data_IF_789642234783
#
_entry.id   IF_789642234783
#
_cell.length_a   1.000
_cell.length_b   1.000
_cell.length_c   1.000
_cell.angle_alpha   90.00
_cell.angle_beta   90.00
_cell.angle_gamma   90.00
#
_symmetry.space_group_name_H-M   'P 1'
#
loop_
_entity.id
_entity.type
_entity.pdbx_description
1 polymer ?
#
# COMPACT_ATOMS: atom_id res chain seq x y z
N UNK A 1 18.57 -2.46 3.50
CA UNK A 1 18.69 -1.15 2.79
C UNK A 1 17.23 -1.55 1.55
N UNK A 2 17.66 -0.83 0.24
CA UNK A 2 16.63 -0.69 -0.70
C UNK A 2 17.25 -0.97 -2.32
N UNK A 3 17.22 -1.53 -2.68
CA UNK A 3 17.37 -1.85 -4.12
C UNK A 3 16.92 -1.88 -4.98
N UNK A 4 17.14 -1.39 -6.12
CA UNK A 4 16.35 -1.21 -7.27
C UNK A 4 16.14 -2.62 -8.15
N UNK A 5 15.26 -3.03 -8.22
CA UNK A 5 14.47 -3.94 -9.04
C UNK A 5 13.43 -4.00 -10.04
N UNK A 6 13.21 -4.56 -11.01
CA UNK A 6 12.35 -4.81 -12.61
C UNK A 6 10.53 -4.84 -11.15
N UNK A 7 10.05 -4.07 -11.82
CA UNK A 7 8.34 -4.17 -11.30
C UNK A 7 7.46 -5.38 -12.28
N UNK A 8 6.52 -4.68 -12.22
CA UNK A 8 5.52 -6.14 -12.89
C UNK A 8 5.53 -6.00 -14.62
N UNK A 9 5.97 -5.13 -14.92
CA UNK A 9 6.02 -5.28 -16.36
C UNK A 9 7.26 -4.82 -16.85
N UNK A 10 8.06 -5.87 -17.38
CA UNK A 10 9.41 -6.11 -17.84
C UNK A 10 9.64 -5.25 -19.48
N UNK A 11 8.43 -5.53 -19.94
CA UNK A 11 7.78 -5.32 -21.12
C UNK A 11 6.39 -4.47 -21.71
N UNK A 12 6.39 -2.96 -20.55
CA UNK A 12 5.51 -2.70 -20.86
C UNK A 12 5.11 -1.81 -22.44
N UNK A 13 4.10 -1.89 -23.10
CA UNK A 13 3.80 -1.67 -24.60
C UNK A 13 3.37 -0.39 -24.29
N UNK A 14 4.06 0.66 -24.81
CA UNK A 14 3.80 2.27 -24.86
C UNK A 14 2.44 2.10 -25.83
N UNK A 15 2.63 1.89 -27.04
CA UNK A 15 1.62 2.17 -28.12
C UNK A 15 1.50 1.00 -28.97
N UNK A 16 0.82 1.04 -30.03
CA UNK A 16 0.69 0.17 -30.94
C UNK A 16 1.08 0.77 -32.13
N UNK A 17 2.05 0.27 -33.31
CA UNK A 17 2.00 0.97 -34.57
C UNK A 17 1.92 -0.25 -35.54
N UNK A 18 1.69 -0.49 -36.74
CA UNK A 18 0.99 -1.00 -37.49
C UNK A 18 0.84 -2.18 -37.32
N UNK A 19 -0.45 -1.96 -36.14
CA UNK A 19 -1.09 -3.41 -35.52
C UNK A 19 0.34 -3.97 -34.54
N UNK A 20 1.78 -3.65 -34.23
CA UNK A 20 2.40 -4.42 -33.56
C UNK A 20 2.97 -3.69 -32.44
N UNK A 21 2.67 -4.11 -31.52
CA UNK A 21 3.63 -3.36 -29.93
C UNK A 21 4.40 -2.93 -29.59
N UNK A 22 4.44 -1.62 -29.61
CA UNK A 22 6.00 -1.03 -29.26
C UNK A 22 6.17 -0.78 -28.26
N UNK A 23 7.24 -1.92 -27.45
CA UNK A 23 7.78 -1.91 -26.00
C UNK A 23 8.44 -0.46 -25.34
N UNK A 24 8.16 -0.07 -24.18
CA UNK A 24 8.85 1.19 -23.70
C UNK A 24 9.83 0.41 -22.68
N UNK A 25 10.05 1.29 -21.38
CA UNK A 25 10.80 0.50 -20.14
C UNK A 25 9.87 -0.05 -19.67
N UNK A 26 10.73 -0.95 -19.02
CA UNK A 26 10.54 -1.63 -17.97
C UNK A 26 10.02 -0.98 -16.62
N UNK A 27 9.10 -1.63 -15.89
CA UNK A 27 8.65 -0.59 -14.63
C UNK A 27 9.69 -0.82 -13.70
N UNK A 28 9.79 0.29 -12.83
CA UNK A 28 10.49 0.60 -11.93
C UNK A 28 10.15 0.25 -10.31
N UNK A 29 10.48 -1.00 -9.55
CA UNK A 29 10.06 -1.53 -8.10
C UNK A 29 11.43 -0.97 -7.79
N UNK A 30 11.00 -1.37 -6.18
CA UNK A 30 12.20 -1.38 -5.00
C UNK A 30 12.05 -2.51 -4.35
N UNK A 31 13.35 -3.15 -4.05
CA UNK A 31 13.38 -4.08 -3.47
C UNK A 31 13.80 -4.23 -1.62
N UNK A 32 12.88 -3.91 -0.86
CA UNK A 32 13.70 -3.66 0.70
C UNK A 32 14.26 -4.98 1.18
N UNK A 33 15.70 -4.87 1.22
CA UNK A 33 16.67 -6.43 1.45
C UNK A 33 16.51 -6.25 3.27
N UNK A 34 16.43 -5.12 3.94
CA UNK A 34 16.11 -5.81 5.85
C UNK A 34 14.92 -4.75 6.03
N UNK A 35 14.31 -4.80 7.24
CA UNK A 35 13.40 -4.14 7.84
C UNK A 35 13.27 -2.51 7.78
N UNK A 36 12.72 -2.00 6.85
CA UNK A 36 12.83 -0.34 6.69
C UNK A 36 11.17 0.07 7.07
N UNK A 37 11.09 1.22 7.93
CA UNK A 37 9.76 2.20 7.95
C UNK A 37 10.08 3.24 7.40
N UNK A 38 9.41 3.64 6.55
CA UNK A 38 9.49 4.92 5.99
C UNK A 38 8.59 5.51 6.47
N UNK A 39 9.05 6.99 7.20
CA UNK A 39 8.11 8.18 7.79
C UNK A 39 7.99 9.10 7.13
N UNK A 40 6.81 10.00 7.02
CA UNK A 40 6.67 11.09 7.06
C UNK A 40 5.40 12.16 7.70
N UNK A 41 5.78 13.02 8.07
CA UNK A 41 4.35 13.68 8.86
C UNK A 41 3.09 14.26 8.36
N UNK A 42 1.95 13.43 8.49
CA UNK A 42 0.85 14.18 7.73
C UNK A 42 0.73 15.36 7.70
N UNK A 43 0.86 16.05 8.59
CA UNK A 43 0.97 17.69 8.34
C UNK A 43 1.67 18.09 7.25
N UNK A 44 2.72 17.22 7.17
CA UNK A 44 3.69 17.88 5.85
C UNK A 44 2.78 17.70 4.59
N UNK A 45 2.78 16.49 4.68
CA UNK A 45 1.97 15.54 2.99
C UNK A 45 0.27 16.33 3.08
N UNK A 46 -0.11 16.54 3.97
CA UNK A 46 -1.72 16.86 3.60
C UNK A 46 -2.31 18.65 4.76
N UNK A 47 -1.51 19.23 4.31
CA UNK A 47 -1.66 20.42 5.12
C UNK A 47 -2.95 20.96 5.62
N UNK A 48 -4.00 20.83 4.87
CA UNK A 48 -5.41 21.31 4.83
C UNK A 48 -6.07 20.06 6.20
N UNK A 49 -5.75 19.17 6.05
CA UNK A 49 -5.71 18.02 7.00
C UNK A 49 -5.72 16.70 6.65
N UNK A 50 -5.57 15.55 7.35
CA UNK A 50 -5.92 14.37 6.59
C UNK A 50 -7.45 13.63 5.98
N UNK A 51 -7.39 13.40 4.30
CA UNK A 51 -9.34 13.32 3.88
C UNK A 51 -9.72 12.44 4.42
N UNK A 52 -11.04 12.65 4.71
CA UNK A 52 -12.12 11.96 5.11
C UNK A 52 -12.24 10.52 3.96
N UNK A 53 -12.03 10.73 2.84
CA UNK A 53 -12.38 10.28 1.61
C UNK A 53 -10.94 9.85 0.90
N UNK A 54 -10.79 8.42 0.69
CA UNK A 54 -8.83 8.38 -0.06
C UNK A 54 -9.37 7.20 -0.39
N UNK A 55 -8.10 7.22 -1.36
CA UNK A 55 -8.03 5.77 -2.01
C UNK A 55 -6.54 5.43 -1.77
N UNK A 56 -6.19 4.17 -1.45
CA UNK A 56 -4.76 3.82 -1.62
C UNK A 56 -4.69 2.52 -2.21
N UNK A 57 -3.77 3.10 -3.54
CA UNK A 57 -3.35 2.01 -4.94
C UNK A 57 -1.67 1.98 -4.14
N UNK A 58 -1.70 -0.04 -3.95
CA UNK A 58 -0.44 -0.18 -3.75
C UNK A 58 -0.14 -1.47 -5.04
N UNK A 59 1.02 -1.39 -4.84
CA UNK A 59 1.65 -3.00 -6.05
C UNK A 59 2.81 -3.54 -5.33
N UNK A 60 2.80 -4.22 -5.03
CA UNK A 60 3.48 -5.20 -4.04
C UNK A 60 3.85 -7.07 -4.57
N UNK A 61 5.20 -7.28 -4.00
CA UNK A 61 5.63 -8.66 -4.28
C UNK A 61 5.91 -9.05 -2.92
N UNK A 62 4.73 -9.57 -1.99
CA UNK A 62 5.54 -9.90 -0.77
C UNK A 62 5.94 -11.35 -0.85
N UNK A 63 6.88 -11.39 0.29
CA UNK A 63 7.93 -12.65 0.12
C UNK A 63 7.06 -14.01 0.46
N UNK A 64 6.75 -14.93 0.44
CA UNK A 64 5.80 -16.43 0.82
C UNK A 64 5.82 -16.67 2.12
N UNK A 65 4.19 -16.28 2.32
CA UNK A 65 4.05 -16.92 3.77
C UNK A 65 4.25 -15.83 4.84
N UNK A 66 4.43 -14.28 4.32
CA UNK A 66 4.66 -13.21 5.07
C UNK A 66 2.99 -12.81 5.66
N UNK A 67 3.32 -12.00 6.84
CA UNK A 67 1.93 -11.38 7.66
C UNK A 67 2.56 -9.85 7.89
N UNK A 68 2.55 -8.93 7.08
CA UNK A 68 3.14 -7.49 7.41
C UNK A 68 2.01 -6.48 7.11
N UNK A 69 2.48 -5.22 8.15
CA UNK A 69 1.77 -3.52 7.37
C UNK A 69 2.70 -3.35 6.19
N UNK A 70 1.44 -2.98 5.13
CA UNK A 70 1.90 -2.50 4.50
C UNK A 70 2.15 -0.75 4.64
N UNK A 71 0.98 -0.18 4.67
CA UNK A 71 1.22 0.82 5.48
C UNK A 71 0.33 1.52 6.53
N UNK A 72 0.30 2.69 7.40
CA UNK A 72 -0.25 3.11 9.08
C UNK A 72 -0.18 4.40 8.99
N UNK A 73 -0.99 4.99 9.14
CA UNK A 73 -1.03 6.40 9.84
C UNK A 73 -1.32 6.16 11.29
N UNK A 74 -0.85 6.83 11.85
CA UNK A 74 -0.87 7.12 13.56
C UNK A 74 -1.23 8.50 13.79
N UNK A 75 -1.58 8.72 15.06
CA UNK A 75 -1.88 10.31 15.37
C UNK A 75 -0.36 10.12 16.44
N UNK A 76 -0.59 12.18 16.90
CA UNK A 76 0.37 12.45 17.39
C UNK A 76 0.92 11.69 18.98
N UNK A 77 0.00 10.62 19.21
CA UNK A 77 -0.05 10.03 20.79
C UNK A 77 0.63 8.66 20.12
N UNK A 78 0.82 9.00 18.78
CA UNK A 78 1.67 6.86 18.64
C UNK A 78 0.18 6.03 18.09
N UNK A 79 -0.58 6.15 18.26
CA UNK A 79 -1.71 5.41 18.22
C UNK A 79 -2.81 5.42 16.81
N UNK A 80 -2.42 3.73 16.38
CA UNK A 80 -3.07 3.33 14.83
C UNK A 80 -4.46 4.03 14.71
N UNK A 81 -4.34 5.26 13.64
CA UNK A 81 -5.53 5.75 12.83
C UNK A 81 -6.16 4.93 11.80
N UNK A 82 -5.23 4.49 10.82
CA UNK A 82 -5.43 4.18 9.64
C UNK A 82 -4.43 2.89 9.88
N UNK A 83 -4.65 1.39 9.09
CA UNK A 83 -3.55 0.30 9.14
C UNK A 83 -3.84 -0.69 8.07
N UNK A 84 -3.16 -0.07 6.85
CA UNK A 84 -3.65 -1.68 5.73
C UNK A 84 -2.92 -3.12 6.07
N UNK A 85 -2.94 -4.53 6.30
CA UNK A 85 -2.14 -4.99 6.54
C UNK A 85 -2.34 -6.36 5.20
N UNK A 86 -1.51 -6.97 4.83
CA UNK A 86 -0.70 -8.23 3.76
C UNK A 86 -0.39 -9.06 4.10
N UNK A 87 -1.04 -10.46 3.91
CA UNK A 87 -1.10 -11.67 4.62
C UNK A 87 -1.56 -12.45 4.06
N UNK A 88 -2.00 -13.94 4.63
CA UNK A 88 -3.35 -14.55 4.19
C UNK A 88 -4.34 -13.96 3.24
N UNK A 89 -4.74 -12.80 4.29
CA UNK A 89 -6.03 -11.98 3.73
C UNK A 89 -4.79 -10.69 3.54
N UNK A 90 -5.85 -9.83 2.83
CA UNK A 90 -5.89 -8.06 2.91
C UNK A 90 -6.46 -7.87 3.61
N UNK A 91 -6.31 -6.65 4.99
CA UNK A 91 -7.38 -5.71 5.62
C UNK A 91 -7.13 -4.50 6.09
N UNK A 92 -8.43 -3.88 5.88
CA UNK A 92 -8.00 -2.46 6.19
C UNK A 92 -8.38 -2.37 7.50
N UNK A 93 -8.03 -1.98 8.49
CA UNK A 93 -8.36 -1.40 10.23
C UNK A 93 -8.45 0.40 10.36
N UNK A 94 -9.04 1.04 10.58
CA UNK A 94 -9.29 2.14 10.83
C UNK A 94 -10.31 2.32 12.14
N UNK A 95 -9.67 3.41 12.69
CA UNK A 95 -10.72 4.07 13.98
C UNK A 95 -11.29 5.39 13.71
N UNK A 96 -12.71 5.01 14.01
CA UNK A 96 -13.75 5.95 14.28
C UNK A 96 -13.78 6.78 15.43
N UNK A 97 -13.35 8.21 15.39
CA UNK A 97 -13.48 9.07 16.13
C UNK A 97 -14.71 10.16 16.30
N UNK A 98 -15.17 10.38 17.36
CA UNK A 98 -16.09 11.10 17.11
C UNK A 98 -15.10 12.85 17.77
N UNK A 99 -15.78 14.18 17.15
CA UNK A 99 -14.86 15.33 17.72
C UNK A 99 -15.11 15.57 19.43
N UNK A 100 -15.31 14.71 19.80
CA UNK A 100 -14.83 15.24 21.37
C UNK A 100 -13.91 13.59 21.89
N UNK A 101 -13.26 13.20 21.24
CA UNK A 101 -12.02 12.92 21.29
C UNK A 101 -12.59 11.09 21.91
N UNK A 102 -13.79 10.46 22.39
CA UNK A 102 -13.64 9.07 22.01
C UNK A 102 -13.60 8.35 20.92
N UNK A 103 -13.20 6.95 21.31
CA UNK A 103 -12.51 6.41 20.42
C UNK A 103 -13.16 4.86 19.99
N UNK A 104 -14.45 4.87 19.15
CA UNK A 104 -14.67 3.71 18.95
C UNK A 104 -14.08 2.09 18.83
N UNK A 105 -14.68 0.92 19.09
CA UNK A 105 -13.85 0.20 18.65
C UNK A 105 -12.83 0.07 16.83
N UNK A 106 -11.68 -0.10 17.21
CA UNK A 106 -11.35 -0.34 15.12
C UNK A 106 -11.74 -1.23 14.46
N UNK A 107 -12.35 -0.26 13.49
CA UNK A 107 -13.25 -1.31 12.40
C UNK A 107 -12.24 -1.64 11.52
N UNK A 108 -12.74 -3.30 11.16
CA UNK A 108 -11.68 -3.90 10.60
C UNK A 108 -12.25 -4.58 9.31
N UNK A 109 -12.14 -3.86 7.57
CA UNK A 109 -12.56 -5.24 6.60
C UNK A 109 -11.64 -5.72 6.09
N UNK A 110 -11.81 -6.79 5.47
CA UNK A 110 -11.13 -8.05 4.93
C UNK A 110 -11.37 -8.15 3.58
N UNK A 111 -10.63 -7.84 2.21
CA UNK A 111 -10.90 -7.44 1.11
C UNK A 111 -10.96 -9.45 0.06
N UNK A 112 -10.56 -10.21 1.28
CA UNK A 112 -10.84 -11.83 0.83
C UNK A 112 -9.49 -12.21 -0.49
N UNK A 113 -8.90 -11.05 -0.58
CA UNK A 113 -7.36 -11.06 -1.39
C UNK A 113 -6.47 -12.02 -0.91
N UNK A 114 -6.14 -13.13 -1.25
CA UNK A 114 -4.72 -13.88 -0.66
C UNK A 114 -3.39 -13.09 -1.77
N UNK A 115 -2.24 -12.70 -0.60
CA UNK A 115 -1.13 -12.04 -1.47
C UNK A 115 -0.04 -12.82 -0.70
N UNK A 116 0.15 -13.29 -0.25
CA UNK A 116 1.00 -14.49 0.55
C UNK A 116 2.10 -15.40 -0.46
N UNK A 117 1.37 -15.23 -1.89
CA UNK A 117 2.22 -16.67 -2.96
C UNK A 117 3.42 -16.22 -3.70
N UNK A 118 3.48 -15.15 -3.15
CA UNK A 118 5.30 -14.42 -3.69
C UNK A 118 4.99 -14.11 -5.03
N UNK A 119 3.48 -14.05 -5.74
CA UNK A 119 3.41 -13.00 -6.79
C UNK A 119 3.00 -11.39 -6.87
N UNK A 120 3.52 -10.83 -8.25
CA UNK A 120 2.71 -9.47 -7.63
C UNK A 120 1.47 -9.50 -8.05
N UNK A 121 0.57 -8.42 -7.30
CA UNK A 121 -0.68 -8.27 -6.59
C UNK A 121 -0.83 -6.48 -6.98
N UNK A 122 -1.72 -5.87 -7.61
CA UNK A 122 -2.21 -4.47 -7.35
C UNK A 122 -3.47 -4.32 -7.11
N UNK A 123 -3.88 -4.01 -5.96
CA UNK A 123 -5.30 -3.53 -5.01
C UNK A 123 -5.06 -2.63 -4.70
N UNK A 124 -6.55 -1.98 -5.15
CA UNK A 124 -6.96 -0.65 -4.67
C UNK A 124 -8.62 -0.61 -3.67
N UNK A 125 -7.84 -0.24 -2.71
CA UNK A 125 -8.60 0.05 -1.51
C UNK A 125 -9.18 1.26 -1.92
N UNK A 126 -10.35 1.44 -1.72
CA UNK A 126 -11.46 3.05 -1.44
C UNK A 126 -12.62 2.61 -1.01
#
# INVERSE_FOLDING_TARGET
GVVNTTGICDQRAKSIQDGVPVYGRADQAYRLTQRAVLTVSTAQVFQEGFPDDLSIVATLRPAQGINSVLFAVYNDAGDEQLVVSVGKTVSLTYQEGDDEGNRSPPIQVDFGVRMNDGKSVTTIFG
#
